data_IF_775007102831
#
_entry.id   IF_775007102831
#
_cell.length_a   1.000
_cell.length_b   1.000
_cell.length_c   1.000
_cell.angle_alpha   90.00
_cell.angle_beta   90.00
_cell.angle_gamma   90.00
#
_symmetry.space_group_name_H-M   'P 1'
#
loop_
_entity.id
_entity.type
_entity.pdbx_description
1 polymer ?
#
# COMPACT_ATOMS: atom_id res chain seq x y z
N UNK A 1 -11.82 56.20 -30.85
CA UNK A 1 -11.56 56.06 -29.24
C UNK A 1 -12.68 54.24 -29.12
N UNK A 2 -11.76 53.52 -29.13
CA UNK A 2 -12.11 51.95 -28.28
C UNK A 2 -11.23 50.50 -28.69
N UNK A 3 -10.40 51.00 -28.25
CA UNK A 3 -9.18 50.33 -27.80
C UNK A 3 -9.87 48.98 -26.88
N UNK A 4 -10.18 47.68 -27.42
CA UNK A 4 -10.61 46.78 -26.00
C UNK A 4 -9.11 45.96 -25.71
N UNK A 5 -8.97 46.57 -24.83
CA UNK A 5 -7.87 45.21 -24.29
C UNK A 5 -8.78 43.98 -23.89
N UNK A 6 -8.25 42.85 -24.71
CA UNK A 6 -8.92 41.45 -23.81
C UNK A 6 -7.82 41.05 -23.05
N UNK A 7 -7.52 40.98 -21.81
CA UNK A 7 -6.92 40.60 -20.81
C UNK A 7 -7.13 38.96 -20.82
N UNK A 8 -5.94 38.38 -20.43
CA UNK A 8 -5.73 37.38 -19.23
C UNK A 8 -7.10 35.99 -19.92
N UNK A 9 -6.78 34.94 -20.97
CA UNK A 9 -7.17 33.83 -20.43
C UNK A 9 -6.06 32.95 -21.13
N UNK A 10 -4.69 33.37 -19.82
CA UNK A 10 -3.83 32.18 -20.03
C UNK A 10 -4.21 31.12 -18.78
N UNK A 11 -5.78 30.67 -19.07
CA UNK A 11 -6.06 28.79 -18.36
C UNK A 11 -4.57 28.07 -18.51
N UNK A 12 -4.48 28.04 -17.10
CA UNK A 12 -3.17 27.25 -16.44
C UNK A 12 -3.74 26.26 -17.71
N UNK A 13 -2.99 25.99 -18.95
CA UNK A 13 -2.88 24.29 -19.27
C UNK A 13 -2.08 23.75 -18.54
N UNK A 14 -2.07 23.31 -17.21
CA UNK A 14 -1.84 22.10 -16.56
C UNK A 14 -2.24 21.13 -16.98
N UNK A 15 -1.73 21.09 -17.97
CA UNK A 15 -1.65 19.57 -19.13
C UNK A 15 -0.57 18.97 -17.56
N UNK A 16 -1.38 17.85 -17.30
CA UNK A 16 -0.87 16.40 -15.80
C UNK A 16 0.39 16.36 -16.61
N UNK A 17 1.36 16.64 -16.91
CA UNK A 17 2.45 16.08 -17.81
C UNK A 17 3.13 15.10 -16.77
N UNK A 18 2.96 14.54 -15.61
CA UNK A 18 3.70 14.05 -14.41
C UNK A 18 2.46 13.09 -14.34
N UNK A 19 2.18 11.75 -15.46
CA UNK A 19 2.03 10.95 -14.61
C UNK A 19 1.85 9.63 -14.27
N UNK A 20 3.67 9.60 -13.59
CA UNK A 20 4.66 8.94 -12.84
C UNK A 20 5.10 9.72 -11.70
N UNK A 21 4.41 8.84 -10.68
CA UNK A 21 5.43 9.59 -9.03
C UNK A 21 4.54 10.40 -8.68
N UNK A 22 3.12 10.70 -8.93
CA UNK A 22 2.27 11.85 -8.22
C UNK A 22 2.47 12.01 -6.69
N UNK A 23 1.67 12.96 -6.12
CA UNK A 23 2.58 13.73 -4.40
C UNK A 23 1.33 12.32 -3.54
N UNK A 24 2.04 11.75 -2.57
CA UNK A 24 1.45 10.60 -1.75
C UNK A 24 1.99 9.33 -2.18
N UNK A 25 2.43 9.26 -3.78
CA UNK A 25 2.79 7.78 -4.28
C UNK A 25 3.35 6.85 -3.43
N UNK A 26 2.92 5.52 -3.03
CA UNK A 26 3.89 4.65 -2.23
C UNK A 26 3.31 3.29 -2.69
N UNK A 27 4.46 2.96 -2.95
CA UNK A 27 4.40 1.07 -3.36
C UNK A 27 4.71 0.40 -2.34
N UNK A 28 4.46 -0.94 -2.29
CA UNK A 28 4.60 -2.01 -1.15
C UNK A 28 4.39 -3.30 -1.67
N UNK A 29 5.89 -3.72 -2.10
CA UNK A 29 6.26 -4.89 -2.53
C UNK A 29 6.12 -6.21 -1.63
N UNK A 30 5.74 -7.26 -2.06
CA UNK A 30 6.71 -8.40 -1.32
C UNK A 30 8.23 -8.83 -1.62
N UNK A 31 8.79 -8.71 -0.65
CA UNK A 31 10.03 -8.62 0.04
C UNK A 31 10.72 -10.61 0.26
N UNK A 32 11.25 -11.45 -1.20
CA UNK A 32 11.69 -12.28 -0.80
C UNK A 32 12.87 -12.27 -0.99
N UNK A 33 14.09 -12.81 -0.46
CA UNK A 33 15.11 -13.25 -0.59
C UNK A 33 15.67 -14.75 -0.11
N UNK A 34 15.63 -15.82 -1.30
CA UNK A 34 16.07 -16.82 -1.30
C UNK A 34 17.39 -17.61 -0.87
N UNK A 35 18.27 -16.75 -1.01
CA UNK A 35 19.70 -16.52 -1.13
C UNK A 35 19.69 -16.35 0.23
N UNK A 36 19.33 -15.31 1.23
CA UNK A 36 19.90 -14.74 2.64
C UNK A 36 18.61 -15.64 3.94
N UNK A 37 17.70 -16.38 2.73
CA UNK A 37 16.54 -17.15 3.59
C UNK A 37 15.82 -15.90 4.32
N UNK A 38 15.09 -14.71 3.91
CA UNK A 38 14.46 -13.71 4.04
C UNK A 38 13.33 -13.46 3.51
N UNK A 39 12.46 -12.76 4.10
CA UNK A 39 10.93 -12.43 3.86
C UNK A 39 10.00 -11.40 4.63
N UNK A 40 9.66 -10.70 3.35
CA UNK A 40 8.48 -9.34 4.33
C UNK A 40 8.33 -8.55 3.23
N UNK A 41 8.61 -7.43 3.36
CA UNK A 41 7.85 -6.26 2.43
C UNK A 41 8.84 -5.29 1.89
N UNK A 42 8.86 -4.83 1.17
CA UNK A 42 9.45 -3.38 0.88
C UNK A 42 8.29 -2.78 0.57
N UNK A 43 8.89 -1.43 1.10
CA UNK A 43 8.20 -0.03 1.07
C UNK A 43 8.42 0.95 0.15
N UNK A 44 8.60 1.54 -1.09
CA UNK A 44 8.82 2.33 -1.81
C UNK A 44 8.05 4.03 -1.47
N UNK A 45 8.37 4.90 -0.94
CA UNK A 45 7.54 6.39 -0.64
C UNK A 45 8.25 7.45 -1.59
N UNK A 46 7.71 8.11 -2.28
CA UNK A 46 8.08 9.39 -3.17
C UNK A 46 7.84 10.38 -1.45
N UNK A 47 9.50 11.04 -2.03
CA UNK A 47 9.96 12.06 -0.84
C UNK A 47 9.94 13.14 -1.53
N UNK A 48 9.57 13.61 -2.85
CA UNK A 48 9.91 14.88 -3.59
C UNK A 48 10.95 14.87 -4.74
N UNK A 49 10.71 15.50 -4.89
CA UNK A 49 11.82 16.00 -6.51
C UNK A 49 13.28 16.35 -5.69
N UNK A 50 13.80 16.40 -6.96
CA UNK A 50 15.70 16.52 -6.64
C UNK A 50 16.28 17.09 -7.88
N UNK A 51 17.00 17.56 -8.28
CA UNK A 51 17.74 17.82 -9.49
C UNK A 51 18.58 16.69 -9.49
N UNK A 52 19.02 16.15 -10.63
CA UNK A 52 19.89 15.01 -10.80
C UNK A 52 20.32 14.99 -12.21
N UNK A 53 21.65 15.14 -12.32
CA UNK A 53 22.14 14.96 -14.02
C UNK A 53 21.86 16.26 -14.75
N UNK A 54 21.20 17.19 -14.62
CA UNK A 54 20.77 18.47 -14.99
C UNK A 54 18.96 17.88 -15.17
N UNK A 55 18.69 17.14 -14.71
CA UNK A 55 17.34 17.10 -15.13
C UNK A 55 16.50 17.17 -13.61
N UNK A 56 14.87 17.65 -13.70
CA UNK A 56 14.51 17.11 -12.17
C UNK A 56 13.98 15.64 -12.07
N UNK A 57 14.09 15.08 -11.44
CA UNK A 57 14.03 13.44 -10.74
C UNK A 57 13.09 13.49 -9.43
N UNK A 58 12.22 12.46 -9.65
CA UNK A 58 11.31 12.15 -8.35
C UNK A 58 12.50 11.10 -7.70
N UNK A 59 13.04 11.58 -6.01
CA UNK A 59 13.38 10.88 -5.25
C UNK A 59 12.50 9.98 -4.45
N UNK A 60 12.76 8.81 -4.51
CA UNK A 60 12.06 7.61 -4.01
C UNK A 60 13.08 6.78 -2.77
N UNK A 61 11.97 6.85 -1.55
CA UNK A 61 12.96 6.20 -0.21
C UNK A 61 12.40 4.82 -0.09
N UNK A 62 13.07 3.70 -0.10
CA UNK A 62 13.00 2.54 0.03
C UNK A 62 13.40 1.98 1.56
N UNK A 63 12.25 1.22 2.02
CA UNK A 63 12.44 0.46 3.00
C UNK A 63 12.17 -1.07 3.49
N UNK A 64 12.87 -1.93 4.00
CA UNK A 64 12.43 -2.87 4.05
C UNK A 64 12.32 -3.35 5.30
N UNK A 65 11.53 -3.96 5.83
CA UNK A 65 10.86 -5.12 6.82
C UNK A 65 10.85 -6.63 6.68
N UNK A 66 11.97 -7.50 7.06
CA UNK A 66 12.00 -8.57 6.61
C UNK A 66 12.42 -9.54 7.91
N UNK A 67 12.22 -10.59 7.66
CA UNK A 67 12.73 -11.69 9.10
C UNK A 67 12.60 -12.55 8.08
N UNK A 68 14.23 -13.93 8.74
CA UNK A 68 14.27 -14.93 8.94
C UNK A 68 13.21 -16.01 7.98
N UNK A 69 13.00 -17.10 7.16
CA UNK A 69 12.10 -18.04 7.03
C UNK A 69 11.54 -18.30 8.70
N UNK A 70 10.56 -19.15 8.56
CA UNK A 70 9.90 -19.15 9.85
C UNK A 70 9.68 -18.52 11.48
N UNK A 71 10.81 -17.07 11.09
CA UNK A 71 10.97 -16.42 12.12
C UNK A 71 9.72 -15.34 12.52
N UNK A 72 9.07 -14.80 13.40
CA UNK A 72 8.68 -13.63 13.55
C UNK A 72 9.23 -12.68 14.01
N UNK A 73 10.57 -12.24 13.94
CA UNK A 73 11.83 -11.25 14.31
C UNK A 73 11.81 -10.05 13.51
N UNK A 74 11.09 -9.60 12.92
CA UNK A 74 11.35 -8.62 11.95
C UNK A 74 12.23 -7.26 12.26
N UNK A 75 13.32 -7.06 11.43
CA UNK A 75 14.18 -6.06 11.36
C UNK A 75 13.83 -5.19 9.78
N UNK A 76 13.62 -3.79 10.53
CA UNK A 76 13.70 -2.93 9.59
C UNK A 76 15.06 -1.77 9.63
N UNK A 77 14.81 -1.62 8.38
CA UNK A 77 16.30 -0.73 7.63
C UNK A 77 15.96 0.02 6.17
N UNK A 78 16.03 1.17 5.99
CA UNK A 78 16.18 1.39 4.71
C UNK A 78 17.28 1.85 4.25
N UNK A 79 17.15 1.64 3.06
CA UNK A 79 18.23 1.46 1.93
C UNK A 79 18.89 2.89 1.65
N UNK A 80 20.15 2.83 2.00
CA UNK A 80 20.50 4.29 2.10
C UNK A 80 20.63 5.33 1.17
N UNK A 81 20.72 4.00 -0.61
CA UNK A 81 20.68 5.35 -2.03
C UNK A 81 19.20 5.24 -2.23
N UNK A 82 18.75 6.43 -2.58
CA UNK A 82 17.58 6.39 -2.86
C UNK A 82 17.21 5.85 -4.45
N UNK A 83 16.00 5.51 -5.12
CA UNK A 83 16.09 5.11 -6.22
C UNK A 83 15.41 6.22 -6.58
N UNK A 84 16.00 7.22 -7.92
CA UNK A 84 15.48 8.46 -8.56
C UNK A 84 15.07 7.90 -10.12
N UNK A 85 14.10 8.46 -10.38
CA UNK A 85 13.05 8.52 -11.64
C UNK A 85 13.26 9.72 -11.83
N UNK A 86 12.62 9.48 -13.71
CA UNK A 86 12.33 11.07 -14.40
C UNK A 86 11.45 10.49 -15.35
N UNK A 87 10.37 11.20 -15.31
CA UNK A 87 9.32 11.11 -16.21
C UNK A 87 9.64 11.81 -17.88
N UNK A 88 9.84 11.52 -19.03
CA UNK A 88 9.78 12.61 -20.22
C UNK A 88 9.34 11.24 -21.18
N UNK A 89 8.23 11.92 -21.85
CA UNK A 89 8.02 11.51 -23.49
C UNK A 89 7.60 9.94 -23.65
N UNK A 90 6.61 9.82 -22.37
CA UNK A 90 6.10 8.55 -22.18
C UNK A 90 6.57 7.78 -21.42
N UNK A 91 8.09 8.00 -20.91
CA UNK A 91 8.92 7.19 -20.55
C UNK A 91 9.63 7.51 -19.13
N UNK A 92 8.90 6.01 -18.32
CA UNK A 92 10.12 6.82 -16.81
C UNK A 92 11.47 6.11 -17.17
N UNK A 93 12.24 6.51 -16.73
CA UNK A 93 13.70 6.22 -16.74
C UNK A 93 14.06 6.14 -15.10
N UNK A 94 15.16 5.60 -14.96
CA UNK A 94 16.09 5.90 -13.46
C UNK A 94 17.07 6.31 -13.66
N UNK A 95 17.63 6.49 -12.45
CA UNK A 95 18.93 6.95 -12.73
C UNK A 95 19.91 5.61 -12.45
N UNK A 96 20.61 5.22 -13.22
CA UNK A 96 21.68 4.32 -13.01
C UNK A 96 23.17 4.34 -12.58
N UNK A 97 23.29 3.30 -12.18
CA UNK A 97 25.38 3.41 -12.05
C UNK A 97 26.74 4.54 -12.72
N UNK A 98 25.95 4.39 -14.17
CA UNK A 98 26.72 5.12 -15.13
C UNK A 98 26.69 6.91 -15.10
N UNK A 99 25.66 7.35 -13.60
CA UNK A 99 25.52 8.27 -13.80
C UNK A 99 24.71 9.26 -15.19
N UNK A 100 23.95 8.33 -15.30
CA UNK A 100 23.09 8.63 -16.63
C UNK A 100 21.86 8.32 -16.16
N UNK A 101 20.44 8.42 -17.15
CA UNK A 101 19.54 8.28 -16.94
C UNK A 101 18.97 7.05 -17.88
N UNK A 102 18.76 5.68 -17.46
CA UNK A 102 17.87 4.81 -18.47
C UNK A 102 17.02 4.15 -18.48
N UNK A 103 16.20 3.91 -19.34
CA UNK A 103 14.59 3.14 -19.77
C UNK A 103 14.16 2.13 -18.58
N UNK A 104 13.77 2.62 -17.64
CA UNK A 104 12.72 1.74 -16.42
C UNK A 104 11.58 1.13 -17.49
N UNK A 105 10.86 1.73 -18.13
CA UNK A 105 9.35 1.60 -18.20
C UNK A 105 8.97 2.33 -19.50
N UNK A 106 8.28 1.97 -20.93
CA UNK A 106 7.78 2.82 -21.61
C UNK A 106 6.54 2.85 -21.83
N UNK A 107 5.82 3.58 -21.69
CA UNK A 107 4.20 3.54 -21.72
C UNK A 107 3.78 4.13 -22.50
N UNK A 108 4.45 4.61 -24.12
CA UNK A 108 4.81 5.07 -25.20
C UNK A 108 4.42 4.03 -26.43
N UNK A 109 5.18 2.62 -25.67
CA UNK A 109 5.43 1.72 -26.81
C UNK A 109 3.88 0.97 -26.94
N UNK A 110 4.29 0.48 -28.38
CA UNK A 110 3.33 -0.26 -29.28
C UNK A 110 3.70 -1.74 -29.32
N UNK A 111 2.61 -3.22 -29.38
CA UNK A 111 3.34 -3.93 -29.36
C UNK A 111 4.13 -4.29 -30.24
N UNK A 112 4.95 -5.33 -30.21
CA UNK A 112 6.27 -5.54 -30.62
C UNK A 112 7.63 -4.50 -30.50
N UNK A 113 6.77 -3.88 -30.02
CA UNK A 113 8.33 -2.73 -29.31
C UNK A 113 8.80 -3.42 -27.76
N UNK A 114 10.02 -2.94 -27.22
CA UNK A 114 10.75 -3.13 -26.50
C UNK A 114 12.21 -2.44 -26.32
N UNK A 115 12.42 -2.46 -25.01
CA UNK A 115 13.54 -1.95 -24.52
C UNK A 115 14.52 -3.05 -23.29
N UNK A 116 15.48 -2.88 -22.87
CA UNK A 116 16.33 -3.31 -21.95
C UNK A 116 16.24 -2.81 -20.58
N UNK A 117 16.47 -3.47 -20.23
CA UNK A 117 16.68 -3.42 -18.59
C UNK A 117 17.37 -2.25 -18.13
N UNK A 118 17.21 -1.24 -17.22
CA UNK A 118 18.58 0.05 -17.09
C UNK A 118 19.72 -0.53 -16.87
N UNK A 119 20.57 -0.54 -17.82
CA UNK A 119 22.13 -1.05 -17.64
C UNK A 119 22.35 -1.79 -17.93
N UNK A 120 21.25 -2.85 -18.98
CA UNK A 120 21.84 -3.99 -19.44
C UNK A 120 21.68 -3.80 -21.11
N UNK A 121 22.25 -4.64 -21.36
CA UNK A 121 22.60 -4.96 -23.08
C UNK A 121 21.48 -5.03 -23.58
N UNK A 122 21.53 -4.79 -24.75
CA UNK A 122 20.53 -5.24 -25.92
C UNK A 122 20.39 -6.88 -26.20
N UNK A 123 20.56 -7.79 -25.36
CA UNK A 123 20.74 -9.02 -25.14
C UNK A 123 18.81 -9.11 -25.12
N UNK A 124 18.26 -10.22 -25.89
CA UNK A 124 17.04 -10.76 -25.96
C UNK A 124 16.69 -11.28 -24.78
N UNK A 125 17.45 -11.81 -23.73
CA UNK A 125 17.56 -12.40 -22.03
C UNK A 125 16.73 -11.04 -21.63
N UNK A 126 17.41 -9.47 -21.86
CA UNK A 126 17.32 -8.72 -20.46
C UNK A 126 15.79 -7.80 -21.18
N UNK A 127 15.29 -8.38 -22.40
CA UNK A 127 14.71 -7.53 -22.95
C UNK A 127 13.27 -7.31 -22.49
N UNK A 128 12.37 -5.97 -22.04
CA UNK A 128 11.03 -6.17 -22.03
C UNK A 128 10.19 -6.28 -23.33
N UNK A 129 9.34 -6.70 -23.41
CA UNK A 129 8.45 -6.54 -24.94
C UNK A 129 6.85 -6.42 -24.93
N UNK A 130 6.33 -5.43 -25.21
CA UNK A 130 5.07 -5.32 -25.33
C UNK A 130 4.50 -6.17 -25.89
N UNK A 131 3.35 -7.01 -25.08
CA UNK A 131 2.62 -7.72 -25.88
C UNK A 131 1.44 -7.61 -26.35
N UNK A 132 0.59 -6.14 -25.67
CA UNK A 132 -0.40 -5.82 -25.73
C UNK A 132 -0.63 -4.30 -25.06
N UNK A 133 -1.23 -3.73 -25.67
CA UNK A 133 -1.71 -2.36 -24.78
C UNK A 133 -3.10 -2.05 -24.07
N UNK A 134 -3.60 -1.19 -23.26
CA UNK A 134 -4.82 -1.21 -22.93
C UNK A 134 -4.69 0.11 -22.17
N UNK A 135 -6.32 0.27 -21.49
CA UNK A 135 -6.98 0.94 -20.80
C UNK A 135 -6.77 0.42 -19.33
N UNK A 136 -7.28 0.97 -17.93
CA UNK A 136 -7.52 0.56 -17.10
C UNK A 136 -8.46 1.47 -15.86
N UNK A 137 -9.58 2.02 -15.71
CA UNK A 137 -10.32 2.11 -14.70
C UNK A 137 -9.90 2.31 -13.40
N UNK A 138 -8.98 2.84 -12.68
CA UNK A 138 -9.16 2.56 -11.06
C UNK A 138 -9.05 3.88 -10.14
N UNK A 139 -10.35 3.93 -9.30
CA UNK A 139 -10.15 4.78 -8.40
C UNK A 139 -11.33 6.16 -9.33
N UNK A 140 -11.83 5.43 -10.75
CA UNK A 140 -12.02 6.66 -11.70
C UNK A 140 -11.37 7.31 -12.65
N UNK A 141 -9.86 6.83 -12.16
CA UNK A 141 -8.61 7.59 -13.21
C UNK A 141 -8.65 6.38 -14.58
N UNK A 142 -8.23 6.93 -15.46
CA UNK A 142 -8.31 6.34 -16.49
C UNK A 142 -6.40 6.03 -16.74
N UNK A 143 -6.13 4.58 -16.92
CA UNK A 143 -4.45 4.67 -16.34
C UNK A 143 -4.26 3.78 -17.66
N UNK A 144 -3.04 4.27 -18.50
CA UNK A 144 -2.66 3.12 -19.48
C UNK A 144 -1.94 1.95 -18.77
N UNK A 145 -2.75 0.46 -19.87
CA UNK A 145 -1.62 -0.66 -19.29
C UNK A 145 -1.11 -1.12 -19.99
N UNK A 146 0.10 -1.72 -20.17
CA UNK A 146 0.74 -2.89 -21.35
C UNK A 146 0.96 -4.00 -20.41
N UNK A 147 0.68 -5.47 -21.51
CA UNK A 147 1.40 -6.53 -20.97
C UNK A 147 2.47 -6.16 -21.33
N UNK A 148 3.80 -7.06 -20.71
CA UNK A 148 5.16 -6.83 -20.97
C UNK A 148 5.35 -8.57 -20.98
N UNK A 149 6.18 -8.99 -21.75
CA UNK A 149 7.24 -10.14 -21.73
C UNK A 149 8.75 -10.04 -21.59
N UNK A 150 8.67 -10.17 -20.09
CA UNK A 150 10.60 -10.52 -19.93
C UNK A 150 11.06 -11.30 -20.63
N UNK A 151 12.33 -10.99 -21.75
CA UNK A 151 13.30 -11.79 -22.29
C UNK A 151 12.62 -12.86 -23.13
N UNK A 152 13.45 -13.96 -23.43
CA UNK A 152 13.20 -15.57 -23.68
C UNK A 152 12.91 -16.33 -22.46
N UNK A 153 12.23 -15.48 -21.36
CA UNK A 153 11.84 -16.66 -20.13
C UNK A 153 10.53 -17.31 -20.37
N UNK A 154 10.11 -17.88 -20.96
CA UNK A 154 8.97 -18.86 -21.17
C UNK A 154 8.48 -18.98 -20.11
N UNK A 155 8.80 -19.37 -19.13
CA UNK A 155 8.23 -19.87 -17.47
C UNK A 155 8.24 -18.93 -16.99
N UNK A 156 8.52 -17.72 -17.30
CA UNK A 156 7.72 -16.25 -16.49
C UNK A 156 6.84 -15.66 -17.56
N UNK A 157 5.33 -15.51 -16.58
CA UNK A 157 4.14 -14.92 -16.65
C UNK A 157 4.39 -13.92 -17.73
N UNK A 158 3.44 -13.48 -18.58
CA UNK A 158 3.96 -11.83 -18.26
C UNK A 158 3.37 -10.77 -17.39
N UNK A 159 4.09 -9.60 -17.51
CA UNK A 159 3.64 -8.78 -16.38
C UNK A 159 2.30 -7.67 -17.00
N UNK A 160 2.01 -6.97 -15.96
CA UNK A 160 1.27 -5.87 -16.31
C UNK A 160 2.01 -4.59 -16.17
N UNK A 161 2.11 -3.98 -16.66
CA UNK A 161 2.58 -2.10 -16.29
C UNK A 161 1.48 -1.38 -16.27
N UNK A 162 1.28 -0.43 -15.14
CA UNK A 162 0.25 0.26 -15.08
C UNK A 162 0.84 1.56 -15.27
N UNK A 163 0.34 2.32 -15.45
CA UNK A 163 0.69 3.99 -15.13
C UNK A 163 0.49 4.91 -13.61
N UNK A 164 0.97 5.65 -13.28
CA UNK A 164 1.63 5.88 -11.81
C UNK A 164 2.16 4.50 -10.83
N UNK A 165 1.56 3.10 -11.45
CA UNK A 165 1.81 1.86 -10.23
C UNK A 165 2.97 1.50 -10.35
N UNK A 166 3.40 0.96 -12.07
CA UNK A 166 4.23 0.33 -12.30
C UNK A 166 3.98 -0.97 -12.91
N UNK A 167 5.10 -2.08 -12.22
CA UNK A 167 5.14 -2.96 -12.81
C UNK A 167 4.08 -4.04 -11.30
N UNK A 168 3.37 -5.38 -11.90
CA UNK A 168 2.27 -5.97 -11.49
C UNK A 168 3.44 -7.18 -10.42
N UNK A 169 4.51 -7.87 -11.23
CA UNK A 169 5.36 -9.05 -10.94
C UNK A 169 6.77 -8.35 -11.06
N UNK A 170 7.06 -7.51 -11.27
CA UNK A 170 8.50 -7.05 -11.13
C UNK A 170 8.75 -6.14 -10.01
N UNK A 171 9.59 -6.03 -9.23
CA UNK A 171 9.81 -4.95 -8.43
C UNK A 171 10.12 -3.60 -9.11
N UNK A 172 9.91 -2.55 -8.47
CA UNK A 172 9.81 -0.98 -9.35
C UNK A 172 11.04 -0.40 -9.90
N UNK A 173 12.92 -0.68 -9.59
CA UNK A 173 13.18 -1.37 -10.55
C UNK A 173 13.82 -1.68 -11.83
N UNK A 174 12.64 -2.30 -11.78
CA UNK A 174 12.79 -3.22 -13.51
C UNK A 174 13.87 -4.29 -13.00
N UNK A 175 15.15 -4.28 -12.59
CA UNK A 175 16.47 -4.74 -13.30
C UNK A 175 16.71 -5.51 -11.74
N UNK A 176 16.58 -5.53 -10.40
CA UNK A 176 17.75 -6.18 -9.75
C UNK A 176 17.21 -7.54 -9.68
N UNK A 177 16.29 -7.92 -10.12
CA UNK A 177 15.54 -9.48 -10.14
C UNK A 177 16.60 -10.15 -11.17
N UNK A 178 16.94 -9.41 -11.91
CA UNK A 178 18.04 -10.59 -13.00
C UNK A 178 19.34 -10.54 -12.44
N UNK A 179 19.74 -9.98 -11.69
CA UNK A 179 21.05 -9.92 -10.52
C UNK A 179 21.23 -10.68 -9.48
N UNK A 180 20.14 -10.35 -9.39
CA UNK A 180 20.13 -11.05 -7.39
C UNK A 180 19.38 -12.40 -6.87
N UNK A 181 19.01 -13.05 -8.10
CA UNK A 181 18.04 -14.36 -7.90
C UNK A 181 17.08 -13.81 -6.76
N UNK A 182 16.88 -12.59 -6.01
CA UNK A 182 16.02 -12.07 -5.25
C UNK A 182 14.64 -11.86 -5.62
N UNK A 183 13.72 -12.84 -5.36
CA UNK A 183 12.26 -12.97 -5.81
C UNK A 183 11.51 -11.93 -5.50
N UNK A 184 11.08 -10.26 -5.49
CA UNK A 184 10.41 -9.73 -5.28
C UNK A 184 9.26 -10.58 -5.60
N UNK A 185 7.79 -10.28 -4.73
CA UNK A 185 6.60 -11.42 -5.28
C UNK A 185 5.63 -10.54 -6.14
N UNK A 186 6.23 -9.48 -6.14
CA UNK A 186 5.29 -8.51 -7.13
C UNK A 186 5.17 -7.54 -6.32
N UNK A 187 3.93 -6.47 -6.64
CA UNK A 187 3.39 -5.62 -6.16
C UNK A 187 2.20 -5.78 -5.28
N UNK A 188 2.31 -5.78 -4.07
CA UNK A 188 0.78 -6.30 -2.90
C UNK A 188 -0.18 -4.89 -3.12
N UNK A 189 -0.02 -3.36 -3.11
CA UNK A 189 -0.22 -2.30 -3.22
C UNK A 189 0.24 -1.05 -3.67
N UNK A 190 -0.40 -0.20 -4.33
CA UNK A 190 -0.09 1.49 -4.61
C UNK A 190 -1.18 2.02 -3.54
N UNK A 191 -0.91 3.28 -3.68
CA UNK A 191 -1.33 4.81 -3.22
C UNK A 191 -1.23 5.70 -3.97
N UNK A 192 -1.63 6.62 -3.73
CA UNK A 192 -1.20 8.25 -3.73
C UNK A 192 -2.67 8.67 -3.38
N UNK A 193 -2.29 10.55 -3.58
CA UNK A 193 -3.66 11.10 -3.23
C UNK A 193 -4.94 11.30 -3.95
N UNK A 194 -4.66 10.23 -4.99
CA UNK A 194 -6.01 10.64 -6.02
C UNK A 194 -6.74 8.83 -5.92
N UNK A 195 -5.99 8.19 -6.11
CA UNK A 195 -6.35 6.35 -6.33
C UNK A 195 -5.90 5.99 -4.62
N UNK A 196 -5.80 4.45 -4.80
CA UNK A 196 -5.19 3.02 -4.01
C UNK A 196 -5.49 2.09 -4.81
N UNK A 197 -4.58 1.07 -5.06
CA UNK A 197 -4.75 -0.27 -5.89
C UNK A 197 -3.99 -1.38 -4.93
N UNK A 198 -4.90 -2.30 -5.04
CA UNK A 198 -4.20 -3.77 -4.17
C UNK A 198 -4.33 -5.09 -5.37
N UNK A 199 -3.44 -5.77 -5.67
CA UNK A 199 -3.27 -6.45 -6.46
C UNK A 199 -4.60 -7.74 -6.25
N UNK A 200 -4.78 -7.98 -4.81
CA UNK A 200 -5.29 -8.89 -4.52
C UNK A 200 -6.74 -8.22 -3.47
N UNK A 201 -7.64 -8.47 -3.77
CA UNK A 201 -8.52 -7.98 -2.90
C UNK A 201 -8.89 -8.34 -1.15
N UNK A 202 -8.93 -7.61 -0.51
CA UNK A 202 -8.38 -7.88 1.08
C UNK A 202 -6.81 -8.30 1.23
N UNK A 203 -5.61 -8.08 0.19
CA UNK A 203 -4.34 -7.97 0.81
C UNK A 203 -4.28 -7.02 1.81
N UNK A 204 -3.63 -7.43 2.79
CA UNK A 204 -3.12 -6.06 3.77
C UNK A 204 -1.78 -5.76 3.43
N UNK A 205 -1.66 -4.48 2.91
CA UNK A 205 -0.61 -3.35 2.71
C UNK A 205 -0.05 -3.18 3.28
N UNK A 206 -0.14 -3.58 4.62
CA UNK A 206 0.42 -3.24 6.04
C UNK A 206 1.58 -4.16 6.19
N UNK A 207 2.23 -3.81 7.38
CA UNK A 207 3.32 -4.85 7.86
C UNK A 207 2.52 -6.34 8.00
N UNK A 208 3.08 -7.33 8.16
CA UNK A 208 3.01 -8.71 8.42
C UNK A 208 2.85 -9.05 9.74
N UNK A 209 2.63 -7.88 10.68
CA UNK A 209 2.37 -8.06 11.86
C UNK A 209 1.21 -7.38 12.29
N UNK A 210 0.74 -6.47 10.83
CA UNK A 210 -0.77 -6.14 10.84
C UNK A 210 -1.38 -7.12 11.59
N UNK A 211 -2.23 -6.97 12.61
CA UNK A 211 -3.25 -8.10 12.72
C UNK A 211 -4.29 -7.25 11.42
N UNK A 212 -4.66 -7.73 10.26
CA UNK A 212 -5.76 -7.32 9.55
C UNK A 212 -7.25 -6.82 9.96
N UNK A 213 -7.20 -5.31 10.19
CA UNK A 213 -8.55 -4.80 11.05
C UNK A 213 -9.78 -5.16 9.81
N UNK A 214 -10.16 -6.54 9.65
CA UNK A 214 -10.92 -7.45 8.83
C UNK A 214 -12.50 -6.70 9.44
N UNK A 215 -12.46 -6.53 10.57
CA UNK A 215 -13.67 -6.05 11.24
C UNK A 215 -13.69 -4.88 12.26
N UNK A 216 -13.47 -3.24 11.26
CA UNK A 216 -13.93 -2.34 11.59
C UNK A 216 -15.66 -1.98 11.22
N UNK A 217 -16.09 -2.31 10.85
CA UNK A 217 -17.42 -2.96 10.54
C UNK A 217 -18.11 -3.78 11.61
N UNK A 218 -17.36 -4.29 12.75
CA UNK A 218 -17.96 -5.58 13.88
C UNK A 218 -17.54 -5.01 15.13
N UNK A 219 -16.95 -3.68 14.98
CA UNK A 219 -16.51 -3.40 15.91
C UNK A 219 -17.52 -2.98 17.12
N UNK A 220 -17.77 -3.59 18.68
CA UNK A 220 -18.72 -2.96 19.15
C UNK A 220 -18.84 -1.93 19.82
N UNK A 221 -20.40 -0.85 19.91
CA UNK A 221 -19.95 0.50 19.52
C UNK A 221 -20.41 0.43 21.36
N UNK A 222 -20.20 0.96 22.02
CA UNK A 222 -20.27 1.18 23.37
C UNK A 222 -20.84 2.57 23.58
N UNK A 223 -22.38 2.46 23.80
CA UNK A 223 -23.31 3.84 24.28
C UNK A 223 -24.04 4.03 25.85
N UNK A 224 -23.64 5.11 25.94
CA UNK A 224 -23.33 6.15 26.11
C UNK A 224 -21.69 6.28 26.40
N UNK A 225 -21.11 7.36 25.30
CA UNK A 225 -19.95 7.20 25.45
C UNK A 225 -18.80 8.84 25.35
N UNK A 226 -18.57 9.20 26.22
CA UNK A 226 -18.85 9.12 27.21
C UNK A 226 -20.12 8.23 28.35
N UNK A 227 -19.62 7.46 29.42
CA UNK A 227 -20.65 7.03 30.32
C UNK A 227 -20.24 7.17 31.76
N UNK A 228 -21.19 7.06 32.51
CA UNK A 228 -21.30 7.13 34.01
C UNK A 228 -21.43 6.18 34.65
N UNK A 229 -22.91 5.55 34.76
CA UNK A 229 -23.03 4.18 35.89
C UNK A 229 -22.76 2.90 34.66
N UNK A 230 -22.90 3.12 33.11
CA UNK A 230 -23.32 1.79 32.80
C UNK A 230 -22.79 2.40 31.38
N UNK A 231 -23.19 1.71 30.61
CA UNK A 231 -22.68 1.22 29.05
C UNK A 231 -23.35 0.33 28.19
N UNK A 232 -23.77 0.28 26.75
CA UNK A 232 -25.02 -0.65 26.51
C UNK A 232 -23.65 -1.02 25.44
N UNK A 233 -24.00 -2.05 24.42
CA UNK A 233 -22.68 -2.85 23.53
C UNK A 233 -23.67 -2.90 22.27
N UNK A 234 -23.76 -2.51 21.03
CA UNK A 234 -24.33 -2.54 19.85
C UNK A 234 -23.29 -3.11 18.64
N UNK A 235 -23.89 -4.36 18.44
CA UNK A 235 -22.61 -4.83 16.80
C UNK A 235 -23.60 -3.95 15.52
N UNK A 236 -22.86 -4.63 14.53
CA UNK A 236 -23.76 -4.63 13.46
C UNK A 236 -25.21 -4.28 13.44
N UNK A 237 -25.88 -3.26 12.65
CA UNK A 237 -27.07 -3.16 12.96
C UNK A 237 -27.70 -3.18 14.13
N UNK A 238 -26.82 -2.77 15.20
CA UNK A 238 -27.84 -2.26 16.30
C UNK A 238 -27.81 -3.59 17.66
N UNK A 239 -27.21 -4.50 17.34
CA UNK A 239 -27.22 -5.64 18.01
C UNK A 239 -25.77 -6.43 18.10
N UNK A 240 -25.94 -7.20 18.99
CA UNK A 240 -25.02 -8.40 18.76
C UNK A 240 -25.30 -10.05 18.47
N UNK A 241 -24.44 -10.40 17.83
CA UNK A 241 -24.70 -11.53 17.30
C UNK A 241 -25.31 -12.53 18.04
N UNK A 242 -26.67 -13.05 17.69
CA UNK A 242 -27.35 -14.14 18.34
C UNK A 242 -26.06 -15.14 18.92
N UNK A 243 -26.09 -15.64 20.30
CA UNK A 243 -25.15 -16.41 21.37
C UNK A 243 -24.80 -15.98 22.40
N UNK A 244 -23.73 -16.77 23.36
CA UNK A 244 -23.09 -16.26 24.52
C UNK A 244 -22.16 -15.39 24.07
N UNK A 245 -21.97 -14.21 24.64
CA UNK A 245 -20.59 -13.43 25.12
C UNK A 245 -19.91 -13.55 26.21
N UNK A 246 -18.64 -13.40 26.15
CA UNK A 246 -18.06 -12.63 27.24
C UNK A 246 -17.44 -11.44 26.92
N UNK A 247 -17.80 -10.57 27.61
CA UNK A 247 -16.97 -9.05 27.61
C UNK A 247 -16.21 -9.21 28.87
N UNK A 248 -15.26 -8.26 28.63
CA UNK A 248 -14.36 -7.80 29.42
C UNK A 248 -13.86 -6.25 29.60
N UNK A 249 -13.42 -5.40 30.03
CA UNK A 249 -13.21 -4.56 30.51
C UNK A 249 -11.80 -4.40 31.05
N UNK A 250 -11.04 -3.70 30.67
CA UNK A 250 -9.81 -3.50 30.80
C UNK A 250 -9.06 -1.77 31.04
N UNK A 251 -8.43 -1.86 31.73
CA UNK A 251 -8.31 -0.08 31.94
C UNK A 251 -6.83 0.07 31.38
N UNK A 252 -6.17 1.49 31.46
CA UNK A 252 -5.25 2.21 30.57
C UNK A 252 -4.18 1.22 30.90
N UNK A 253 -3.65 0.58 32.08
CA UNK A 253 -2.65 -0.38 32.30
C UNK A 253 -2.36 -2.11 31.68
N UNK A 254 -4.37 -2.12 31.48
CA UNK A 254 -4.24 -3.45 30.43
C UNK A 254 -4.52 -3.69 31.83
N UNK A 255 -4.73 -3.62 32.86
CA UNK A 255 -5.76 -4.87 33.64
C UNK A 255 -7.34 -5.12 33.78
N UNK A 256 -7.63 -6.47 33.62
CA UNK A 256 -8.81 -6.50 33.76
C UNK A 256 -9.79 -5.86 34.98
N UNK A 257 -10.81 -4.87 34.80
CA UNK A 257 -11.46 -4.33 36.05
C UNK A 257 -13.18 -5.25 36.23
N UNK A 258 -13.46 -5.93 34.85
CA UNK A 258 -14.50 -6.48 34.74
C UNK A 258 -14.96 -7.39 33.74
N UNK A 259 -15.42 -8.35 34.33
CA UNK A 259 -16.09 -9.31 33.31
C UNK A 259 -17.24 -9.89 33.20
N UNK A 260 -17.96 -9.93 32.15
CA UNK A 260 -19.80 -10.26 32.01
C UNK A 260 -19.88 -11.36 31.28
N UNK A 261 -20.34 -12.34 30.99
CA UNK A 261 -20.96 -13.49 30.58
C UNK A 261 -22.45 -12.88 30.01
N UNK A 262 -23.06 -12.84 28.94
CA UNK A 262 -24.11 -12.78 28.64
C UNK A 262 -24.74 -13.15 27.34
N UNK A 263 -26.23 -13.43 27.14
CA UNK A 263 -26.29 -14.21 25.97
C UNK A 263 -27.75 -12.52 25.26
N UNK A 264 -27.75 -11.54 25.68
CA UNK A 264 -28.36 -10.59 25.62
C UNK A 264 -27.87 -10.14 24.29
N UNK A 265 -28.88 -9.87 22.65
CA UNK A 265 -28.17 -8.50 21.81
C UNK A 265 -28.01 -7.42 22.25
N UNK A 266 -28.38 -7.08 23.19
CA UNK A 266 -27.72 -5.80 24.14
C UNK A 266 -27.64 -5.70 25.38
N UNK A 267 -26.44 -5.84 25.89
CA UNK A 267 -25.84 -6.13 27.15
C UNK A 267 -26.22 -5.24 28.05
N UNK A 268 -25.91 -4.26 29.02
CA UNK A 268 -26.19 -3.44 29.90
C UNK A 268 -25.03 -3.75 30.78
N UNK A 269 -23.96 -2.89 30.88
CA UNK A 269 -22.47 -3.29 31.44
C UNK A 269 -22.83 -2.01 32.30
N UNK A 270 -22.30 -2.57 34.17
CA UNK A 270 -22.47 -1.44 35.24
C UNK A 270 -21.14 -1.27 35.36
N UNK A 271 -20.92 0.10 35.22
CA UNK A 271 -19.20 0.52 35.78
C UNK A 271 -19.28 1.42 37.24
N UNK A 272 -20.47 1.42 37.68
CA UNK A 272 -20.16 2.20 38.86
C UNK A 272 -19.01 1.97 39.64
N UNK A 273 -18.67 0.65 39.96
CA UNK A 273 -17.24 0.83 40.82
C UNK A 273 -16.14 1.27 39.43
N UNK A 274 -16.10 0.90 38.66
CA UNK A 274 -14.84 1.43 37.77
C UNK A 274 -14.50 2.97 38.37
N UNK A 275 -13.20 3.48 38.37
CA UNK A 275 -13.11 4.86 38.08
C UNK A 275 -12.91 5.40 37.02
N UNK A 276 -12.97 6.60 37.28
CA UNK A 276 -13.21 7.87 36.13
C UNK A 276 -11.94 7.11 34.90
N UNK A 277 -12.02 7.39 33.75
CA UNK A 277 -10.68 7.15 32.79
C UNK A 277 -11.30 6.65 31.37
N UNK A 278 -10.11 6.36 31.07
CA UNK A 278 -10.12 5.06 29.65
C UNK A 278 -10.33 3.64 29.70
N UNK A 279 -11.02 2.97 29.29
CA UNK A 279 -10.92 1.68 29.33
C UNK A 279 -11.29 0.99 27.80
N UNK A 280 -10.55 0.02 27.39
CA UNK A 280 -10.87 -0.89 26.32
C UNK A 280 -11.34 -1.98 26.73
N UNK A 281 -12.64 -2.01 25.87
CA UNK A 281 -13.41 -2.98 25.77
C UNK A 281 -13.87 -4.40 25.08
N UNK A 282 -13.66 -5.43 25.44
CA UNK A 282 -13.17 -6.85 24.38
C UNK A 282 -14.73 -7.64 24.46
N UNK A 283 -14.84 -8.02 23.50
CA UNK A 283 -16.05 -8.97 23.38
C UNK A 283 -15.40 -10.05 22.44
N UNK A 284 -15.98 -11.37 23.55
CA UNK A 284 -15.41 -12.49 22.91
C UNK A 284 -17.05 -13.56 22.22
N UNK A 285 -16.96 -14.10 21.22
CA UNK A 285 -18.25 -15.00 21.31
C UNK A 285 -17.77 -16.29 21.23
N UNK A 286 -18.66 -17.22 21.49
CA UNK A 286 -18.31 -18.53 21.82
C UNK A 286 -17.45 -19.17 20.71
N UNK A 287 -17.05 -18.97 19.59
CA UNK A 287 -16.62 -19.36 18.42
C UNK A 287 -15.16 -18.79 18.41
N UNK A 288 -14.83 -17.59 19.37
CA UNK A 288 -12.88 -17.42 20.18
C UNK A 288 -13.10 -16.06 18.98
N UNK A 289 -13.98 -15.52 18.47
CA UNK A 289 -14.26 -14.46 17.54
C UNK A 289 -14.01 -13.23 18.64
N UNK A 290 -12.91 -12.55 18.13
CA UNK A 290 -12.63 -11.18 19.26
C UNK A 290 -12.80 -9.60 18.77
N UNK A 291 -13.86 -8.68 19.37
CA UNK A 291 -14.12 -7.72 19.07
C UNK A 291 -13.61 -6.77 19.58
N UNK A 292 -13.21 -5.71 19.54
CA UNK A 292 -12.73 -4.45 20.55
C UNK A 292 -12.94 -3.17 20.28
N UNK A 293 -13.54 -2.48 21.34
CA UNK A 293 -13.84 -1.00 21.79
C UNK A 293 -13.17 -0.28 22.60
N UNK A 294 -13.26 1.12 22.71
CA UNK A 294 -12.69 2.02 23.21
C UNK A 294 -14.30 2.76 24.36
N UNK A 295 -14.28 2.79 25.59
CA UNK A 295 -15.32 3.66 26.25
C UNK A 295 -14.29 4.66 27.18
N UNK A 296 -14.94 5.46 27.43
CA UNK A 296 -14.67 6.45 28.63
C UNK A 296 -15.64 6.58 29.60
N UNK A 297 -15.08 6.27 30.43
CA UNK A 297 -16.30 6.84 32.14
C UNK A 297 -15.43 8.19 32.40
N UNK A 298 -16.66 9.26 33.07
CA UNK A 298 -16.77 10.25 33.67
C UNK A 298 -17.50 10.50 34.82
#
# INVERSE_FOLDING_TARGET
>A
MRAALLPLALLPLLVGAQSWCPPGATWIHDHVDVMMDRYGITRVVYEGDSLVGGFMAQKLRETNVIAPWGSSDYTSFTVPVPILTRYADDIVYVWDWNNAFDTLMWFGASPGQYWSGPGMDDDPFNRITVLDTSTVSIGGIQLRQLIVQRGEWDWMPPDTLRERIGFSINYLNGWSWFITDQPWAGLRCYQDDQIAFSLVDDMDCGFTLSISTVMANMAPQPFPNPGTTHFTLSGVEGYLSPGPHTIALFDATGRMVLQQRTTDARPVIATESAACGVYHITVRDEQGALMGATWVKE
#
